data_IF_419162788301
#
_entry.id   IF_419162788301
#
_cell.length_a   1.000
_cell.length_b   1.000
_cell.length_c   1.000
_cell.angle_alpha   90.00
_cell.angle_beta   90.00
_cell.angle_gamma   90.00
#
_symmetry.space_group_name_H-M   'P 1'
#
loop_
_entity.id
_entity.type
_entity.pdbx_description
1 polymer ?
#
# COMPACT_ATOMS: atom_id res chain seq x y z
N UNK A 1 23.52 9.23 27.53
CA UNK A 1 23.58 8.80 29.15
C UNK A 1 22.33 9.53 29.20
N UNK A 2 22.14 10.99 29.09
CA UNK A 2 21.28 11.85 30.07
C UNK A 2 19.79 11.43 29.21
N UNK A 3 19.28 10.97 28.00
CA UNK A 3 18.10 10.35 27.57
C UNK A 3 17.52 9.47 28.15
N UNK A 4 18.09 8.62 28.46
CA UNK A 4 17.86 7.13 28.96
C UNK A 4 17.54 7.96 30.66
N UNK A 5 17.94 8.35 31.49
CA UNK A 5 17.87 8.79 33.14
C UNK A 5 16.32 9.54 32.66
N UNK A 6 16.18 10.43 31.77
CA UNK A 6 14.85 10.68 31.55
C UNK A 6 13.56 10.06 31.45
N UNK A 7 13.83 9.01 30.73
CA UNK A 7 12.93 7.99 30.00
C UNK A 7 12.74 7.06 31.30
N UNK A 8 13.52 6.68 32.13
CA UNK A 8 13.66 5.69 32.96
C UNK A 8 12.69 6.15 34.08
N UNK A 9 12.88 7.89 34.74
CA UNK A 9 11.61 8.67 35.60
C UNK A 9 10.13 8.61 34.76
N UNK A 10 9.78 8.56 33.63
CA UNK A 10 8.37 8.75 33.07
C UNK A 10 7.90 6.77 33.49
N UNK A 11 7.96 6.07 33.50
CA UNK A 11 7.73 4.42 33.91
C UNK A 11 6.96 4.53 35.05
N UNK A 12 5.91 3.83 35.17
CA UNK A 12 4.72 3.61 36.09
C UNK A 12 5.78 2.95 37.32
N UNK A 13 5.52 3.45 38.46
CA UNK A 13 6.53 2.27 39.50
C UNK A 13 6.31 0.53 39.69
N UNK A 14 4.73 0.29 39.11
CA UNK A 14 4.66 -1.66 38.98
C UNK A 14 5.52 -1.70 37.88
N UNK A 15 5.74 -1.29 36.80
CA UNK A 15 6.64 -1.22 35.43
C UNK A 15 8.26 -1.34 36.08
N UNK A 16 8.58 -0.46 36.54
CA UNK A 16 10.27 -0.78 37.05
C UNK A 16 10.53 -1.33 38.21
N UNK A 17 9.28 -2.23 38.45
CA UNK A 17 10.11 -3.43 39.39
C UNK A 17 10.13 -4.45 38.29
N UNK A 18 9.63 -4.35 37.42
CA UNK A 18 9.83 -6.18 36.47
C UNK A 18 10.72 -5.37 35.75
N UNK A 19 11.55 -4.35 35.54
CA UNK A 19 12.49 -4.38 34.35
C UNK A 19 13.94 -4.77 35.02
N UNK A 20 14.01 -4.93 36.30
CA UNK A 20 15.55 -5.18 36.29
C UNK A 20 15.78 -6.38 36.73
N UNK A 21 14.53 -7.22 36.93
CA UNK A 21 14.78 -8.68 37.16
C UNK A 21 14.68 -8.80 35.65
N UNK A 22 14.24 -8.34 34.86
CA UNK A 22 14.33 -9.10 33.44
C UNK A 22 15.64 -8.50 32.87
N UNK A 23 16.29 -7.73 33.05
CA UNK A 23 17.33 -7.32 32.72
C UNK A 23 18.73 -8.14 33.47
N UNK A 24 18.51 -8.43 34.40
CA UNK A 24 19.36 -9.21 35.12
C UNK A 24 19.09 -10.92 33.96
N UNK A 25 18.50 -11.30 34.09
CA UNK A 25 17.74 -12.73 33.35
C UNK A 25 18.33 -12.58 32.16
N UNK A 26 18.49 -11.22 31.24
CA UNK A 26 19.44 -11.36 30.29
C UNK A 26 20.56 -11.27 29.98
N UNK A 27 21.43 -10.87 31.35
CA UNK A 27 22.71 -10.65 31.11
C UNK A 27 22.72 -11.99 31.89
N UNK A 28 22.02 -12.68 32.67
CA UNK A 28 22.54 -14.11 32.91
C UNK A 28 22.87 -15.14 31.98
N UNK A 29 21.08 -14.93 31.16
CA UNK A 29 21.32 -15.85 29.87
C UNK A 29 22.40 -15.50 28.64
N UNK A 30 22.52 -14.19 28.46
CA UNK A 30 23.79 -13.94 27.18
C UNK A 30 24.79 -14.49 28.26
N UNK A 31 25.20 -14.61 29.55
CA UNK A 31 26.84 -15.11 29.95
C UNK A 31 26.77 -16.41 29.95
N UNK A 32 25.36 -17.20 30.27
CA UNK A 32 25.33 -18.71 30.02
C UNK A 32 25.67 -19.25 28.61
N UNK A 33 25.37 -18.46 27.58
CA UNK A 33 25.29 -18.74 26.46
C UNK A 33 27.20 -18.49 26.00
N UNK A 34 27.63 -17.56 26.68
CA UNK A 34 29.32 -17.51 25.93
C UNK A 34 29.78 -18.68 27.22
N UNK A 35 29.62 -18.85 28.19
CA UNK A 35 29.95 -20.05 29.13
C UNK A 35 29.77 -21.35 28.42
N UNK A 36 28.92 -21.58 27.34
CA UNK A 36 28.84 -22.71 26.46
C UNK A 36 29.96 -23.22 25.52
N UNK A 37 30.60 -24.35 26.28
CA UNK A 37 32.19 -23.99 25.23
C UNK A 37 31.61 -24.83 23.77
N UNK A 38 32.24 -24.25 23.24
CA UNK A 38 31.92 -24.40 21.85
C UNK A 38 32.71 -25.95 21.07
N UNK A 39 31.59 -26.51 20.98
CA UNK A 39 32.07 -27.87 20.35
C UNK A 39 33.01 -27.70 19.18
N UNK A 40 34.08 -28.55 19.55
CA UNK A 40 35.29 -28.32 18.34
C UNK A 40 34.67 -29.19 17.28
N UNK A 41 34.67 -28.13 16.21
CA UNK A 41 34.04 -28.46 14.59
C UNK A 41 34.67 -29.93 14.47
N UNK A 42 33.75 -30.51 13.94
CA UNK A 42 34.11 -32.19 13.70
C UNK A 42 34.92 -31.99 12.24
N UNK A 43 36.06 -32.48 12.16
CA UNK A 43 37.29 -32.82 11.57
C UNK A 43 36.61 -33.04 9.90
N UNK A 44 36.45 -31.55 9.45
CA UNK A 44 36.59 -31.82 7.76
C UNK A 44 37.07 -33.46 7.49
N UNK A 45 36.19 -34.24 6.61
CA UNK A 45 36.95 -35.27 6.31
C UNK A 45 37.85 -35.24 4.84
N UNK A 46 38.84 -36.14 5.59
CA UNK A 46 40.46 -35.70 4.36
C UNK A 46 39.32 -35.79 2.64
N UNK A 47 39.40 -35.78 1.64
CA UNK A 47 39.47 -36.32 0.67
C UNK A 47 40.11 -37.51 -0.26
N UNK A 48 40.62 -38.50 0.31
CA UNK A 48 41.56 -38.52 -0.47
C UNK A 48 40.79 -40.93 -0.28
N UNK A 49 40.99 -41.06 -1.42
CA UNK A 49 40.68 -42.86 -2.52
C UNK A 49 39.69 -43.61 -1.88
N UNK A 50 38.69 -43.88 -2.92
CA UNK A 50 38.51 -45.18 -3.43
C UNK A 50 37.63 -44.40 -4.88
N UNK A 51 38.45 -45.13 -5.98
CA UNK A 51 38.81 -46.35 -6.56
C UNK A 51 38.14 -47.56 -6.53
N UNK A 52 37.08 -47.44 -7.75
CA UNK A 52 36.88 -48.99 -8.09
C UNK A 52 35.01 -49.54 -7.97
N UNK A 53 34.57 -49.46 -9.22
CA UNK A 53 33.47 -50.79 -9.44
C UNK A 53 32.04 -50.63 -9.01
N UNK A 54 31.28 -51.33 -9.97
CA UNK A 54 31.19 -51.30 -11.36
C UNK A 54 29.84 -51.24 -11.71
N UNK A 55 29.86 -51.24 -13.02
CA UNK A 55 29.06 -50.93 -13.99
C UNK A 55 27.61 -51.79 -13.70
N UNK A 56 26.64 -50.88 -13.35
CA UNK A 56 25.28 -51.17 -13.56
C UNK A 56 24.44 -50.40 -15.00
N UNK A 57 24.70 -51.35 -15.74
CA UNK A 57 23.92 -51.62 -17.12
C UNK A 57 22.48 -51.39 -16.77
N UNK A 58 21.86 -50.15 -16.27
CA UNK A 58 20.54 -49.85 -16.79
C UNK A 58 19.83 -50.24 -18.56
N UNK A 59 19.08 -51.46 -18.34
CA UNK A 59 18.40 -51.81 -19.04
C UNK A 59 17.01 -50.65 -19.40
N UNK A 60 17.60 -49.35 -20.70
CA UNK A 60 16.75 -48.58 -20.75
C UNK A 60 15.76 -49.59 -21.56
N UNK A 61 14.59 -49.97 -21.08
CA UNK A 61 12.90 -50.06 -21.85
C UNK A 61 12.86 -49.36 -22.73
N UNK A 62 12.84 -48.77 -23.83
CA UNK A 62 12.03 -47.94 -24.41
C UNK A 62 10.29 -48.18 -24.95
N UNK A 63 9.69 -47.14 -24.73
CA UNK A 63 8.54 -47.29 -25.03
C UNK A 63 8.53 -46.97 -26.68
N UNK A 64 7.25 -47.93 -26.70
CA UNK A 64 6.76 -47.87 -28.21
C UNK A 64 6.63 -46.65 -29.03
N UNK A 65 7.22 -46.22 -29.82
CA UNK A 65 6.30 -44.70 -30.86
C UNK A 65 4.68 -44.56 -30.88
N UNK A 66 4.29 -43.69 -30.18
CA UNK A 66 3.31 -43.65 -30.56
C UNK A 66 2.95 -42.66 -31.64
N UNK A 67 2.24 -43.63 -32.73
CA UNK A 67 1.45 -42.85 -34.33
C UNK A 67 0.90 -41.81 -34.00
N UNK A 68 1.35 -40.14 -34.06
CA UNK A 68 0.86 -39.56 -33.83
C UNK A 68 0.34 -38.86 -35.57
N UNK A 69 -0.94 -38.45 -35.83
CA UNK A 69 -1.26 -38.26 -37.06
C UNK A 69 -0.79 -36.75 -37.50
N UNK A 70 -0.28 -36.87 -38.89
CA UNK A 70 -0.01 -35.42 -39.19
C UNK A 70 -0.94 -34.00 -39.23
N UNK A 71 -0.29 -33.27 -39.01
CA UNK A 71 -1.38 -31.71 -39.23
C UNK A 71 -1.06 -31.21 -40.33
N UNK A 72 -2.64 -31.06 -40.84
CA UNK A 72 -2.57 -31.03 -42.09
C UNK A 72 -2.39 -29.34 -41.90
N UNK A 73 -1.41 -28.97 -42.92
CA UNK A 73 -0.81 -27.48 -43.45
C UNK A 73 -2.27 -26.85 -43.88
N UNK A 74 -3.20 -25.92 -42.95
CA UNK A 74 -3.87 -25.13 -43.14
C UNK A 74 -2.92 -24.15 -43.91
N UNK A 75 -4.06 -24.05 -45.23
CA UNK A 75 -2.88 -22.66 -46.35
C UNK A 75 -2.61 -21.51 -45.54
N UNK A 76 -1.77 -20.79 -45.71
CA UNK A 76 -1.45 -19.45 -45.45
C UNK A 76 -2.07 -18.13 -46.30
N UNK A 77 -2.38 -17.53 -45.71
CA UNK A 77 -3.26 -16.27 -45.86
C UNK A 77 -2.18 -15.89 -46.65
N UNK A 78 -2.79 -14.86 -47.74
CA UNK A 78 -1.88 -14.08 -48.67
C UNK A 78 -2.04 -12.62 -48.02
N UNK A 79 -0.52 -11.97 -47.69
CA UNK A 79 -0.38 -10.77 -47.69
C UNK A 79 -0.86 -9.31 -48.01
N UNK A 80 -1.62 -8.78 -47.76
CA UNK A 80 -2.50 -7.37 -48.37
C UNK A 80 -0.95 -6.65 -48.63
N UNK A 81 -1.27 -5.76 -50.12
CA UNK A 81 -0.70 -5.27 -50.70
C UNK A 81 -0.06 -3.64 -50.27
N UNK A 82 1.45 -3.36 -49.68
CA UNK A 82 2.50 -2.63 -49.34
C UNK A 82 1.80 -0.89 -49.98
N UNK A 83 1.18 -0.55 -49.53
CA UNK A 83 0.84 0.95 -49.94
C UNK A 83 2.15 1.71 -49.81
N UNK A 84 3.17 2.23 -50.21
CA UNK A 84 4.41 2.83 -49.98
C UNK A 84 3.34 4.46 -50.31
N UNK A 85 3.96 5.04 -48.76
CA UNK A 85 3.59 5.83 -48.51
C UNK A 85 4.74 7.06 -48.72
N UNK A 86 4.45 7.72 -49.42
CA UNK A 86 5.37 9.14 -49.60
C UNK A 86 6.47 9.94 -48.49
N UNK A 87 7.40 10.28 -48.49
CA UNK A 87 7.92 11.09 -47.75
C UNK A 87 7.51 12.19 -47.41
N UNK A 88 6.73 12.51 -46.27
CA UNK A 88 6.42 14.51 -46.10
C UNK A 88 7.78 15.02 -44.88
N UNK A 89 8.07 15.85 -45.57
CA UNK A 89 9.01 16.72 -45.39
C UNK A 89 8.52 17.78 -44.24
N UNK A 90 9.10 17.71 -43.43
CA UNK A 90 9.07 18.51 -42.38
C UNK A 90 9.85 18.59 -41.31
N UNK A 91 10.21 20.34 -40.56
CA UNK A 91 11.63 21.08 -40.82
C UNK A 91 12.27 21.01 -39.62
N UNK A 92 13.66 20.77 -39.89
CA UNK A 92 15.22 20.91 -38.55
C UNK A 92 15.13 22.42 -38.03
N UNK A 93 14.19 22.43 -36.89
CA UNK A 93 14.18 23.60 -36.14
C UNK A 93 15.59 23.85 -35.09
N UNK A 94 16.27 24.22 -35.45
CA UNK A 94 17.15 24.98 -35.10
C UNK A 94 17.99 24.95 -33.58
N UNK A 95 18.78 24.72 -32.89
CA UNK A 95 19.27 24.63 -31.52
C UNK A 95 19.57 25.91 -31.53
N UNK A 96 18.32 26.53 -30.35
CA UNK A 96 18.73 28.06 -29.37
C UNK A 96 20.10 27.65 -28.66
N UNK A 97 20.80 28.82 -28.95
CA UNK A 97 22.15 28.77 -28.28
C UNK A 97 22.07 29.32 -26.68
N UNK A 98 22.81 28.24 -26.29
CA UNK A 98 22.71 28.80 -24.48
C UNK A 98 22.67 29.71 -23.78
N UNK A 99 21.92 30.15 -23.39
CA UNK A 99 21.95 31.16 -21.76
C UNK A 99 22.55 30.54 -20.90
N UNK A 100 24.19 31.31 -21.28
CA UNK A 100 25.06 30.79 -19.57
C UNK A 100 24.88 31.88 -18.65
N UNK A 101 24.14 31.81 -17.99
CA UNK A 101 23.78 32.24 -16.43
C UNK A 101 24.94 32.03 -15.60
N UNK A 102 26.07 33.30 -15.24
CA UNK A 102 27.06 33.18 -14.90
C UNK A 102 26.44 33.51 -13.22
N UNK A 103 26.96 32.90 -11.90
CA UNK A 103 26.13 33.15 -10.40
C UNK A 103 26.96 33.93 -10.38
N UNK A 104 26.10 35.11 -9.91
CA UNK A 104 26.96 36.65 -9.25
C UNK A 104 26.98 36.62 -7.89
N UNK A 105 28.10 36.57 -6.99
CA UNK A 105 28.35 36.72 -5.78
C UNK A 105 27.49 37.49 -5.22
N UNK A 106 26.86 37.63 -4.76
CA UNK A 106 25.45 38.28 -3.73
C UNK A 106 26.34 38.64 -2.16
N UNK A 107 27.33 39.26 -2.35
CA UNK A 107 27.61 39.36 -0.92
C UNK A 107 27.17 40.78 -0.25
N UNK A 108 26.10 40.54 0.67
CA UNK A 108 25.22 41.35 1.12
C UNK A 108 25.30 41.37 2.67
N UNK A 109 26.61 42.33 3.40
CA UNK A 109 26.21 42.48 4.54
C UNK A 109 24.99 42.95 5.55
N UNK A 110 24.51 42.16 6.35
CA UNK A 110 23.07 43.11 6.72
C UNK A 110 23.71 43.47 8.01
N UNK A 111 23.57 44.39 8.05
CA UNK A 111 24.03 45.53 8.92
C UNK A 111 22.90 45.42 10.17
N UNK A 112 23.01 45.45 11.69
CA UNK A 112 22.39 45.84 12.45
C UNK A 112 21.45 46.73 12.45
N UNK A 113 20.47 47.00 12.62
CA UNK A 113 19.28 48.02 13.22
C UNK A 113 18.77 47.98 14.39
N UNK A 114 19.10 48.70 15.44
CA UNK A 114 18.93 49.12 16.21
C UNK A 114 17.66 49.25 16.68
N UNK A 115 17.12 49.24 17.59
CA UNK A 115 15.83 48.94 18.45
C UNK A 115 15.62 50.36 18.36
N UNK A 116 13.93 50.94 17.72
CA UNK A 116 13.25 51.98 18.34
C UNK A 116 11.81 51.87 19.08
N UNK A 117 11.47 52.59 20.25
CA UNK A 117 9.81 52.74 20.66
C UNK A 117 8.91 52.90 20.03
N UNK A 118 7.88 52.01 20.59
CA UNK A 118 7.07 52.18 19.49
C UNK A 118 5.95 53.25 20.08
N UNK A 119 5.75 54.29 19.01
CA UNK A 119 5.11 55.50 19.23
C UNK A 119 3.26 55.93 19.25
N UNK A 120 2.69 56.38 19.64
CA UNK A 120 1.55 56.82 19.99
C UNK A 120 0.82 56.37 19.31
N UNK A 121 -0.51 56.06 19.07
CA UNK A 121 -1.89 55.61 18.73
C UNK A 121 -2.45 56.76 17.99
N UNK A 122 -3.31 56.95 16.88
CA UNK A 122 -4.37 58.28 16.79
C UNK A 122 -5.33 57.72 16.36
N UNK A 123 -6.52 58.14 17.41
CA UNK A 123 -7.55 58.57 17.43
C UNK A 123 -8.33 59.67 16.19
N UNK A 124 -9.12 58.97 15.29
CA UNK A 124 -9.68 59.32 14.45
C UNK A 124 -11.27 59.04 14.05
N UNK A 125 -12.16 59.32 14.85
CA UNK A 125 -13.20 60.20 14.26
C UNK A 125 -14.37 59.78 13.52
N UNK A 126 -15.63 59.26 13.97
CA UNK A 126 -17.19 59.69 13.08
C UNK A 126 -16.93 59.69 11.77
N UNK A 127 -18.13 58.94 11.69
CA UNK A 127 -19.10 58.39 10.56
C UNK A 127 -19.23 59.96 9.65
N UNK A 128 -19.44 59.57 8.44
CA UNK A 128 -20.66 59.79 7.70
C UNK A 128 -21.74 58.98 7.37
N UNK A 129 -23.23 59.03 7.84
CA UNK A 129 -24.51 57.82 7.22
C UNK A 129 -24.66 58.23 5.21
N UNK A 130 -24.79 57.07 5.41
CA UNK A 130 -25.13 56.74 4.02
C UNK A 130 -26.44 56.39 3.59
N UNK A 131 -27.22 56.89 3.27
CA UNK A 131 -28.87 56.40 2.80
C UNK A 131 -28.81 55.01 2.38
N UNK A 132 -30.03 54.00 2.09
CA UNK A 132 -30.19 52.82 1.44
C UNK A 132 -30.26 52.94 0.08
N UNK A 133 -29.89 52.31 -0.75
CA UNK A 133 -30.62 52.09 -2.15
C UNK A 133 -31.43 51.31 -2.05
N UNK A 134 -32.73 51.45 -2.44
CA UNK A 134 -34.00 50.92 -2.90
C UNK A 134 -33.37 50.58 -4.07
N UNK A 135 -34.00 49.10 -4.19
CA UNK A 135 -34.65 48.39 -5.46
C UNK A 135 -34.04 48.47 -6.55
N UNK A 136 -33.47 46.72 -6.05
CA UNK A 136 -33.80 45.67 -7.52
C UNK A 136 -33.40 44.11 -6.62
N UNK A 137 -34.88 44.09 -6.04
CA UNK A 137 -35.08 42.52 -6.32
C UNK A 137 -35.14 42.36 -7.55
N UNK A 138 -34.04 41.67 -7.90
CA UNK A 138 -33.55 40.20 -8.87
C UNK A 138 -34.26 39.48 -7.97
N UNK A 139 -35.65 38.66 -8.81
CA UNK A 139 -35.89 37.81 -8.44
C UNK A 139 -34.87 36.52 -8.71
N UNK A 140 -34.15 36.04 -8.25
CA UNK A 140 -32.96 34.60 -8.76
C UNK A 140 -33.79 33.83 -8.58
N UNK A 141 -34.21 33.32 -9.76
CA UNK A 141 -35.12 32.22 -10.71
C UNK A 141 -34.05 31.27 -9.89
N UNK A 142 -35.07 29.92 -8.87
CA UNK A 142 -33.62 28.78 -8.22
C UNK A 142 -33.08 28.37 -9.27
N UNK A 143 -31.95 27.97 -9.09
CA UNK A 143 -30.88 27.43 -10.00
C UNK A 143 -31.85 25.99 -10.44
N UNK A 144 -32.34 25.23 -10.99
CA UNK A 144 -32.41 23.84 -11.47
C UNK A 144 -31.83 23.09 -10.64
N UNK A 145 -32.41 22.35 -9.53
CA UNK A 145 -31.62 21.27 -8.45
C UNK A 145 -31.53 20.07 -9.83
N UNK A 146 -30.19 20.41 -10.10
CA UNK A 146 -29.26 18.93 -10.66
C UNK A 146 -30.43 17.81 -9.95
N UNK A 147 -30.75 16.47 -10.87
CA UNK A 147 -31.52 15.67 -9.83
C UNK A 147 -30.31 14.86 -9.56
N UNK A 148 -30.33 14.22 -8.42
CA UNK A 148 -29.26 13.30 -7.60
C UNK A 148 -29.14 12.52 -8.93
N UNK A 149 -27.28 11.89 -9.01
CA UNK A 149 -27.20 11.13 -9.87
C UNK A 149 -27.84 9.83 -9.75
N UNK A 150 -28.69 9.06 -10.59
CA UNK A 150 -29.41 8.19 -10.15
C UNK A 150 -27.89 7.01 -10.03
N UNK A 151 -28.12 6.37 -8.79
CA UNK A 151 -27.77 5.29 -8.58
C UNK A 151 -26.66 4.60 -9.53
N UNK A 152 -25.18 4.91 -9.70
CA UNK A 152 -24.66 3.94 -10.76
C UNK A 152 -24.45 2.55 -10.18
N UNK A 153 -25.39 1.89 -11.11
CA UNK A 153 -25.21 -0.12 -9.81
C UNK A 153 -24.07 -0.35 -10.43
N UNK A 154 -22.97 -0.23 -9.52
CA UNK A 154 -22.11 -0.25 -9.04
C UNK A 154 -21.88 -1.55 -9.15
N UNK A 155 -21.29 -2.35 -9.84
CA UNK A 155 -20.77 -4.10 -10.20
C UNK A 155 -20.06 -4.55 -9.20
N UNK A 156 -21.49 -4.94 -8.14
CA UNK A 156 -20.42 -5.59 -6.57
C UNK A 156 -19.40 -6.34 -7.10
N UNK A 157 -18.42 -5.87 -6.47
CA UNK A 157 -17.22 -6.61 -7.18
C UNK A 157 -16.59 -8.19 -6.66
N UNK A 158 -16.86 -9.24 -7.29
CA UNK A 158 -16.98 -10.96 -6.91
C UNK A 158 -16.47 -11.60 -5.60
N UNK A 159 -16.02 -10.26 -4.56
CA UNK A 159 -15.25 -10.97 -3.53
C UNK A 159 -15.64 -9.51 -2.33
N UNK A 160 -16.61 -8.94 -2.12
CA UNK A 160 -17.50 -8.09 -1.76
C UNK A 160 -17.87 -8.33 0.02
N UNK A 161 -18.82 -9.87 -0.50
CA UNK A 161 -19.58 -10.82 0.29
C UNK A 161 -18.55 -11.81 1.01
N UNK A 162 -17.41 -11.72 1.16
CA UNK A 162 -16.02 -12.78 1.80
C UNK A 162 -16.82 -12.82 3.46
N UNK A 163 -16.43 -14.02 3.86
CA UNK A 163 -16.80 -14.35 5.11
C UNK A 163 -15.96 -13.78 6.18
N UNK A 164 -16.43 -13.14 7.34
CA UNK A 164 -15.33 -12.70 8.25
C UNK A 164 -16.15 -13.33 9.49
N UNK A 165 -14.67 -13.98 10.30
CA UNK A 165 -14.60 -15.08 11.20
C UNK A 165 -15.33 -14.11 12.12
N UNK A 166 -15.39 -14.53 13.43
CA UNK A 166 -15.99 -13.53 14.35
C UNK A 166 -15.09 -13.27 15.15
N UNK A 167 -14.56 -12.39 15.69
CA UNK A 167 -13.00 -11.76 16.40
C UNK A 167 -12.04 -11.61 15.62
N UNK A 168 -12.39 -12.06 14.15
CA UNK A 168 -11.42 -11.39 13.09
C UNK A 168 -10.94 -9.90 13.18
N UNK A 169 -9.60 -9.09 13.08
CA UNK A 169 -9.72 -8.10 13.50
C UNK A 169 -8.91 -7.34 11.42
N UNK A 170 -9.34 -6.63 11.19
CA UNK A 170 -9.13 -6.53 9.58
C UNK A 170 -8.11 -5.71 9.51
N UNK A 171 -6.74 -6.06 8.76
CA UNK A 171 -5.62 -5.41 8.67
C UNK A 171 -4.44 -5.87 9.35
N UNK A 172 -3.69 -6.55 8.54
CA UNK A 172 -2.42 -7.21 8.71
C UNK A 172 -1.53 -6.99 8.07
N UNK A 173 -0.23 -6.66 8.79
CA UNK A 173 1.27 -6.16 7.29
C UNK A 173 1.04 -5.71 6.35
N UNK A 174 0.11 -4.20 6.35
CA UNK A 174 -0.26 -3.53 5.50
C UNK A 174 -1.23 -3.86 4.40
N UNK A 175 -1.62 -5.34 4.20
CA UNK A 175 -2.07 -5.70 3.00
C UNK A 175 -4.18 -5.60 2.76
N UNK A 176 -4.20 -5.52 1.94
CA UNK A 176 -5.50 -5.20 1.73
C UNK A 176 -6.54 -6.63 1.74
N UNK A 177 -7.40 -6.33 2.55
CA UNK A 177 -7.78 -7.45 2.77
C UNK A 177 -7.74 -8.90 3.78
N UNK A 178 -6.57 -8.31 4.13
CA UNK A 178 -5.71 -9.44 5.39
C UNK A 178 -6.80 -9.39 6.62
N UNK A 179 -6.81 -10.03 7.11
CA UNK A 179 -7.31 -10.40 8.67
C UNK A 179 -6.69 -11.17 9.56
N UNK A 180 -7.05 -10.98 10.94
CA UNK A 180 -6.12 -11.20 11.65
C UNK A 180 -6.88 -12.34 12.96
N UNK A 181 -6.57 -13.44 13.16
CA UNK A 181 -7.49 -13.98 14.75
C UNK A 181 -6.83 -14.87 15.38
N UNK A 182 -7.08 -14.99 16.61
CA UNK A 182 -6.29 -16.05 17.42
C UNK A 182 -6.76 -17.23 17.90
N UNK A 183 -6.74 -17.92 16.56
CA UNK A 183 -7.32 -19.27 16.32
C UNK A 183 -6.32 -20.23 15.62
N UNK A 184 -6.33 -21.63 15.75
CA UNK A 184 -6.06 -22.33 14.90
C UNK A 184 -5.97 -22.26 13.51
N UNK A 185 -4.88 -22.31 12.58
CA UNK A 185 -5.39 -22.28 11.27
C UNK A 185 -5.90 -23.19 10.93
N UNK A 186 -5.86 -24.75 11.09
CA UNK A 186 -6.87 -25.45 10.72
C UNK A 186 -8.17 -25.35 10.85
N UNK A 187 -8.51 -24.93 12.12
CA UNK A 187 -10.09 -24.55 12.63
C UNK A 187 -10.59 -23.24 11.50
N UNK A 188 -9.69 -21.78 11.36
CA UNK A 188 -9.93 -20.91 10.69
C UNK A 188 -9.88 -21.55 9.52
N UNK A 189 -9.40 -22.35 8.62
CA UNK A 189 -9.24 -22.80 7.49
C UNK A 189 -10.42 -23.44 6.74
N UNK A 190 -10.91 -24.37 7.77
CA UNK A 190 -12.16 -25.23 7.24
C UNK A 190 -13.29 -24.06 7.85
N UNK A 191 -13.82 -23.55 8.46
CA UNK A 191 -14.69 -22.46 8.67
C UNK A 191 -14.85 -21.61 7.49
N UNK A 192 -14.16 -21.59 7.34
CA UNK A 192 -13.46 -19.90 5.58
C UNK A 192 -13.91 -20.66 4.76
N UNK A 193 -13.97 -21.93 4.67
CA UNK A 193 -14.13 -23.15 3.35
C UNK A 193 -15.49 -23.47 3.59
N UNK A 194 -15.82 -23.88 4.50
CA UNK A 194 -17.45 -24.06 4.87
C UNK A 194 -18.66 -22.63 4.77
N UNK A 195 -17.99 -21.66 5.01
CA UNK A 195 -18.79 -20.39 4.77
C UNK A 195 -18.57 -20.23 3.54
N UNK A 196 -17.86 -19.74 2.98
CA UNK A 196 -17.43 -19.62 1.46
C UNK A 196 -18.44 -20.56 0.49
N UNK A 197 -18.26 -21.81 0.85
CA UNK A 197 -19.41 -22.76 0.20
C UNK A 197 -20.55 -22.36 0.35
N UNK A 198 -21.04 -22.63 1.49
CA UNK A 198 -22.44 -21.89 1.96
C UNK A 198 -22.97 -20.91 1.14
N UNK A 199 -21.93 -19.64 0.97
CA UNK A 199 -22.17 -18.40 0.07
C UNK A 199 -22.10 -18.57 -1.68
N UNK A 200 -21.94 -20.00 -2.29
CA UNK A 200 -22.15 -20.35 -3.55
C UNK A 200 -20.50 -20.23 -4.04
N UNK A 201 -19.40 -19.93 -3.35
CA UNK A 201 -17.94 -20.02 -3.82
C UNK A 201 -17.74 -21.63 -3.71
N UNK A 202 -16.65 -21.97 -4.91
CA UNK A 202 -15.80 -22.76 -5.34
C UNK A 202 -15.19 -22.81 -4.23
N UNK A 203 -14.24 -23.98 -3.69
CA UNK A 203 -13.09 -24.06 -2.73
C UNK A 203 -12.20 -25.10 -3.07
N UNK A 204 -11.12 -25.15 -3.62
CA UNK A 204 -10.43 -26.35 -3.92
C UNK A 204 -8.72 -25.87 -2.90
N UNK A 205 -8.90 -26.55 -2.09
CA UNK A 205 -7.53 -27.09 -1.90
C UNK A 205 -6.80 -26.72 -2.50
N UNK A 206 -5.28 -26.09 -2.74
CA UNK A 206 -3.60 -26.56 -3.51
C UNK A 206 -3.15 -27.51 -2.74
N UNK A 207 -3.08 -28.54 -2.33
CA UNK A 207 -2.09 -29.69 -1.78
C UNK A 207 -1.25 -29.92 -2.45
N UNK A 208 -1.16 -29.52 -3.84
CA UNK A 208 0.29 -29.47 -4.80
C UNK A 208 1.56 -28.24 -3.93
N UNK A 209 0.84 -27.34 -3.21
CA UNK A 209 1.92 -26.55 -2.92
C UNK A 209 2.23 -26.58 -1.79
N UNK A 210 2.05 -27.76 -0.85
CA UNK A 210 2.38 -27.79 0.71
C UNK A 210 3.40 -27.99 1.08
N UNK A 211 4.13 -29.18 -0.02
CA UNK A 211 5.46 -29.52 0.72
C UNK A 211 6.23 -28.86 -0.11
N UNK A 212 5.86 -27.59 -1.00
CA UNK A 212 6.95 -26.56 -1.71
C UNK A 212 7.24 -25.55 -0.55
N UNK A 213 8.75 -25.45 -0.70
CA UNK A 213 9.07 -24.62 0.67
C UNK A 213 9.03 -23.40 1.14
N UNK A 214 8.65 -22.69 -0.26
CA UNK A 214 8.16 -21.23 -0.20
C UNK A 214 6.39 -21.26 0.23
N UNK A 215 5.75 -22.31 0.32
CA UNK A 215 4.40 -22.08 1.05
C UNK A 215 4.09 -23.10 2.62
N UNK A 216 5.88 -23.79 2.99
CA UNK A 216 5.39 -24.18 4.45
C UNK A 216 4.43 -23.39 5.21
N UNK A 217 4.01 -24.55 5.74
CA UNK A 217 2.92 -23.77 6.94
C UNK A 217 1.81 -22.67 6.91
N UNK A 218 1.53 -22.85 5.42
CA UNK A 218 0.36 -21.99 4.98
C UNK A 218 -0.66 -23.34 4.03
N UNK A 219 -1.81 -22.58 4.67
CA UNK A 219 -3.01 -23.44 3.55
C UNK A 219 -3.13 -22.78 2.86
N UNK A 220 -3.80 -22.75 1.43
CA UNK A 220 -3.47 -22.11 0.11
C UNK A 220 -5.20 -22.86 -0.44
N UNK A 221 -5.89 -21.84 -0.92
CA UNK A 221 -7.08 -22.31 -1.25
C UNK A 221 -7.47 -21.68 -2.39
N UNK A 222 -7.82 -22.27 -3.71
CA UNK A 222 -8.30 -21.48 -4.88
C UNK A 222 -9.35 -21.36 -4.69
N UNK A 223 -10.47 -20.39 -4.88
CA UNK A 223 -11.75 -19.91 -4.33
C UNK A 223 -11.87 -19.06 -5.91
N UNK A 224 -13.08 -19.45 -6.58
CA UNK A 224 -13.78 -19.34 -7.32
C UNK A 224 -15.30 -18.63 -7.50
N UNK A 225 -15.71 -17.66 -7.71
CA UNK A 225 -17.00 -17.16 -8.03
C UNK A 225 -17.50 -16.33 -9.06
N UNK A 226 -18.45 -16.45 -9.48
CA UNK A 226 -18.65 -15.39 -10.68
C UNK A 226 -17.78 -15.65 -11.40
N UNK A 227 -17.02 -16.72 -12.18
CA UNK A 227 -16.07 -17.06 -13.18
C UNK A 227 -14.08 -16.44 -13.31
N UNK A 228 -14.59 -15.64 -11.54
CA UNK A 228 -13.33 -15.18 -11.08
C UNK A 228 -12.47 -16.12 -10.60
N UNK A 229 -11.78 -16.07 -10.39
CA UNK A 229 -10.85 -16.88 -9.17
C UNK A 229 -9.96 -15.74 -8.76
N UNK A 230 -9.25 -16.11 -7.28
CA UNK A 230 -8.34 -16.19 -6.37
C UNK A 230 -7.86 -16.67 -5.34
N UNK A 231 -6.97 -16.67 -4.60
CA UNK A 231 -6.10 -17.68 -3.52
C UNK A 231 -6.70 -17.09 -2.29
N UNK A 232 -7.10 -17.54 -1.62
CA UNK A 232 -7.30 -17.27 -0.17
C UNK A 232 -5.69 -18.29 0.91
N UNK A 233 -5.20 -17.42 1.17
CA UNK A 233 -3.67 -18.07 1.87
C UNK A 233 -3.82 -18.04 3.78
N UNK A 234 -4.13 -18.69 4.24
CA UNK A 234 -4.47 -19.15 5.94
C UNK A 234 -3.24 -19.59 6.08
N UNK A 235 -2.14 -18.62 7.26
CA UNK A 235 -0.79 -18.59 7.89
C UNK A 235 -0.96 -18.62 8.89
N UNK A 236 -0.46 -18.94 9.63
CA UNK A 236 0.10 -19.56 10.93
C UNK A 236 0.98 -18.17 11.62
N UNK A 237 1.27 -17.19 12.24
CA UNK A 237 1.96 -16.03 12.68
C UNK A 237 2.97 -16.75 13.78
N UNK A 238 3.05 -17.96 14.64
CA UNK A 238 3.51 -18.35 15.23
C UNK A 238 3.32 -17.93 16.45
N UNK A 239 2.40 -16.97 16.88
CA UNK A 239 1.97 -16.88 18.03
C UNK A 239 0.44 -17.04 18.44
N UNK A 240 0.06 -18.39 17.76
CA UNK A 240 -1.19 -18.49 18.23
C UNK A 240 -1.93 -17.66 17.38
N UNK A 241 -1.68 -16.92 16.49
CA UNK A 241 -2.80 -16.31 15.79
C UNK A 241 -2.66 -16.72 14.24
N UNK A 242 -3.68 -16.82 13.24
CA UNK A 242 -3.64 -16.98 12.16
C UNK A 242 -4.16 -15.53 11.03
N UNK A 243 -3.61 -15.59 9.91
CA UNK A 243 -3.34 -14.45 9.18
C UNK A 243 -4.36 -15.64 8.12
N UNK A 244 -5.53 -14.24 7.76
CA UNK A 244 -6.13 -15.06 6.26
C UNK A 244 -6.23 -13.99 5.44
N UNK A 245 -5.56 -14.02 3.77
CA UNK A 245 -5.87 -12.98 3.09
C UNK A 245 -6.24 -13.58 2.05
N UNK A 246 -7.12 -12.84 0.85
CA UNK A 246 -7.16 -13.32 -0.26
C UNK A 246 -6.47 -12.43 -1.58
N UNK A 247 -6.03 -13.46 -2.26
CA UNK A 247 -4.77 -12.64 -3.07
C UNK A 247 -5.27 -12.69 -5.10
N UNK A 248 -5.03 -12.15 -5.72
CA UNK A 248 -5.42 -12.48 -6.81
C UNK A 248 -4.71 -13.26 -7.72
N UNK A 249 -3.37 -13.21 -7.34
CA UNK A 249 -2.31 -14.85 -7.89
C UNK A 249 -2.15 -15.34 -6.44
N UNK A 250 -1.24 -16.54 -6.81
CA UNK A 250 -0.61 -17.01 -6.02
C UNK A 250 0.75 -16.66 -5.17
N UNK A 251 0.19 -16.37 -3.75
CA UNK A 251 1.59 -15.43 -3.08
C UNK A 251 2.07 -16.31 -2.27
N UNK A 252 3.33 -16.53 -2.02
CA UNK A 252 4.44 -17.20 -1.19
C UNK A 252 4.21 -16.12 0.52
N UNK A 253 4.76 -16.84 1.27
CA UNK A 253 4.79 -16.52 2.53
C UNK A 253 5.78 -15.26 2.91
N UNK A 254 6.60 -15.74 1.85
CA UNK A 254 7.99 -14.21 1.87
C UNK A 254 7.47 -12.88 1.80
N UNK A 255 6.56 -13.38 0.31
CA UNK A 255 5.79 -11.77 0.00
C UNK A 255 5.38 -11.42 0.82
N UNK A 256 3.96 -12.35 1.54
CA UNK A 256 3.04 -11.68 2.16
C UNK A 256 3.74 -10.72 3.32
N UNK A 257 4.97 -11.48 3.82
CA UNK A 257 5.82 -11.04 5.28
C UNK A 257 6.77 -10.04 5.08
N UNK A 258 6.92 -9.40 3.59
CA UNK A 258 7.90 -8.62 2.17
C UNK A 258 6.43 -7.39 2.54
N UNK A 259 5.11 -7.17 2.65
CA UNK A 259 4.34 -6.38 2.09
C UNK A 259 4.09 -5.38 3.69
N UNK A 260 4.51 -5.89 4.49
CA UNK A 260 4.39 -4.98 5.56
C UNK A 260 5.71 -3.42 5.12
N UNK A 261 6.69 -4.56 4.84
CA UNK A 261 8.14 -3.48 4.25
C UNK A 261 7.82 -2.74 3.45
N UNK A 262 6.97 -3.04 2.20
CA UNK A 262 6.51 -1.98 1.15
C UNK A 262 5.62 -1.01 1.64
N UNK A 263 4.48 -1.27 2.77
CA UNK A 263 3.74 -0.17 2.89
C UNK A 263 4.56 1.08 3.81
N UNK A 264 5.32 0.45 4.45
CA UNK A 264 6.41 1.22 5.08
C UNK A 264 7.02 1.93 4.54
N UNK A 265 7.71 1.53 3.38
CA UNK A 265 8.00 2.69 2.29
C UNK A 265 6.90 3.32 1.74
N UNK A 266 5.96 2.92 1.44
CA UNK A 266 4.71 3.45 0.83
C UNK A 266 4.23 4.44 1.62
N UNK A 267 4.43 4.33 3.00
CA UNK A 267 4.53 5.57 4.02
C UNK A 267 5.45 6.61 4.11
N UNK A 268 6.70 6.07 4.05
CA UNK A 268 8.15 6.96 4.18
C UNK A 268 8.21 8.09 2.47
N UNK A 269 7.67 7.22 1.50
CA UNK A 269 7.56 7.87 0.32
C UNK A 269 6.23 9.70 0.55
N UNK A 270 5.07 8.94 1.09
CA UNK A 270 4.18 9.89 1.58
C UNK A 270 4.40 11.00 2.42
N UNK A 271 5.28 10.41 3.58
CA UNK A 271 5.65 11.57 4.32
C UNK A 271 6.66 12.58 4.07
N UNK A 272 7.77 11.95 3.24
CA UNK A 272 8.85 12.85 2.31
C UNK A 272 7.95 13.96 1.44
N UNK A 273 6.74 12.96 0.83
CA UNK A 273 6.32 14.48 -0.10
C UNK A 273 4.97 15.47 0.90
N UNK A 274 4.89 15.07 1.98
CA UNK A 274 3.81 15.87 2.44
C UNK A 274 4.96 16.80 3.56
N UNK A 275 6.33 16.83 3.46
CA UNK A 275 7.38 17.38 4.74
C UNK A 275 6.62 17.20 6.17
N UNK A 276 6.11 15.37 6.31
CA UNK A 276 5.17 15.35 7.61
C UNK A 276 4.24 16.03 8.02
N UNK A 277 3.66 16.73 7.28
CA UNK A 277 2.04 17.42 7.44
C UNK A 277 1.13 16.19 7.48
N UNK A 278 0.41 16.56 8.30
CA UNK A 278 -0.84 15.21 8.58
C UNK A 278 -2.22 16.06 8.24
N UNK A 279 -2.64 15.63 7.93
CA UNK A 279 -4.57 16.50 7.76
C UNK A 279 -5.13 15.73 9.03
N UNK A 280 -6.22 16.70 9.47
CA UNK A 280 -7.30 16.46 10.62
C UNK A 280 -8.34 16.53 10.25
N UNK A 281 -9.60 16.28 11.35
CA UNK A 281 -11.12 15.84 10.58
C UNK A 281 -11.54 17.36 10.43
N UNK A 282 -10.86 18.54 10.88
CA UNK A 282 -11.56 20.14 9.79
C UNK A 282 -11.53 20.59 8.51
N UNK A 283 -10.39 19.43 8.04
CA UNK A 283 -9.65 20.07 6.65
C UNK A 283 -10.55 19.36 5.56
N UNK A 284 -11.31 18.17 6.18
CA UNK A 284 -12.13 17.12 4.87
C UNK A 284 -13.03 17.89 4.44
N UNK A 285 -13.79 18.06 3.17
CA UNK A 285 -14.87 18.65 2.73
C UNK A 285 -16.10 18.11 3.45
N UNK A 286 -15.67 16.05 3.39
CA UNK A 286 -16.78 15.57 3.57
C UNK A 286 -16.09 14.29 5.30
N UNK A 287 -15.82 14.87 6.10
CA UNK A 287 -14.97 14.30 6.96
C UNK A 287 -16.04 13.13 7.43
N UNK A 288 -17.05 12.89 7.45
CA UNK A 288 -18.05 11.44 8.41
C UNK A 288 -17.54 10.26 7.15
N UNK A 289 -17.27 10.38 6.04
CA UNK A 289 -16.42 9.56 5.13
C UNK A 289 -15.37 8.80 5.44
N UNK A 290 -14.62 9.44 6.12
CA UNK A 290 -13.45 9.08 6.69
C UNK A 290 -13.14 9.04 7.80
N UNK A 291 -13.91 9.22 8.90
CA UNK A 291 -13.58 8.67 10.17
C UNK A 291 -15.36 8.77 10.75
N UNK A 292 -15.19 7.48 11.64
CA UNK A 292 -16.53 7.09 12.93
C UNK A 292 -16.32 8.19 14.07
N UNK A 293 -16.90 9.27 13.79
CA UNK A 293 -16.77 10.23 14.61
C UNK A 293 -15.61 10.70 14.91
N UNK A 294 -14.36 10.80 16.09
CA UNK A 294 -13.29 11.48 15.23
C UNK A 294 -12.33 10.80 15.38
N UNK A 295 -12.45 8.97 15.53
CA UNK A 295 -11.64 8.03 14.93
C UNK A 295 -11.59 8.60 13.29
N UNK A 296 -10.55 7.87 13.07
CA UNK A 296 -10.26 7.18 11.32
C UNK A 296 -11.20 5.75 11.06
N UNK A 297 -11.85 5.80 10.27
CA UNK A 297 -12.29 4.98 9.91
C UNK A 297 -10.99 3.47 9.90
N UNK A 298 -11.56 1.96 9.92
CA UNK A 298 -10.77 1.03 10.60
C UNK A 298 -9.96 0.49 9.01
N UNK A 299 -10.61 0.67 7.74
CA UNK A 299 -10.50 0.46 6.68
C UNK A 299 -9.03 1.59 6.18
N UNK A 300 -8.96 2.47 6.96
CA UNK A 300 -7.61 3.32 6.44
C UNK A 300 -6.17 2.81 7.40
N UNK A 301 -5.16 2.95 5.79
CA UNK A 301 -4.04 2.20 5.70
C UNK A 301 -2.78 2.43 7.05
N UNK A 302 -3.23 4.01 7.37
CA UNK A 302 -2.13 5.22 7.76
C UNK A 302 -2.78 6.37 8.28
N UNK A 303 -1.65 7.18 8.35
CA UNK A 303 -1.97 8.87 8.63
C UNK A 303 -2.53 9.10 7.31
N UNK A 304 -3.00 10.56 7.79
CA UNK A 304 -3.95 11.52 6.57
C UNK A 304 -2.65 12.13 6.26
N UNK A 305 -1.79 12.36 5.16
CA UNK A 305 -0.83 12.99 4.20
C UNK A 305 -1.47 14.17 4.21
N UNK A 306 -0.96 15.65 4.44
CA UNK A 306 -1.38 17.26 3.99
C UNK A 306 -0.07 17.53 3.53
N UNK A 307 -0.45 17.79 1.78
CA UNK A 307 0.80 18.30 0.83
C UNK A 307 -0.32 19.84 0.50
N UNK A 308 0.51 20.84 1.06
CA UNK A 308 0.29 22.28 1.08
C UNK A 308 0.51 22.58 -0.58
N UNK A 309 -0.44 23.70 -0.69
CA UNK A 309 -0.27 24.32 -2.09
C UNK A 309 -0.85 23.22 -3.52
N UNK A 310 -0.90 21.96 -3.41
CA UNK A 310 -1.34 21.38 -4.56
C UNK A 310 -2.51 21.32 -4.55
N UNK A 311 -2.90 21.18 -5.98
CA UNK A 311 -4.54 20.58 -6.00
C UNK A 311 -4.06 18.96 -6.24
N UNK A 312 -5.73 18.26 -6.31
CA UNK A 312 -5.49 16.53 -6.42
C UNK A 312 -4.35 16.31 -7.99
N UNK A 313 -5.05 17.12 -9.00
CA UNK A 313 -4.86 16.65 -10.66
C UNK A 313 -3.49 17.18 -10.67
N UNK A 314 -2.32 18.04 -10.08
CA UNK A 314 -1.43 18.35 -10.14
C UNK A 314 -0.41 17.44 -9.65
N UNK A 315 -1.05 16.73 -8.04
CA UNK A 315 -0.44 16.05 -7.47
C UNK A 315 -0.47 14.68 -7.84
N UNK A 316 -1.40 14.25 -8.73
CA UNK A 316 -1.85 13.20 -8.91
C UNK A 316 -0.49 12.65 -10.37
N UNK A 317 -0.40 13.66 -11.28
CA UNK A 317 1.15 13.52 -12.06
C UNK A 317 2.28 13.30 -11.19
N UNK A 318 2.54 14.11 -10.61
CA UNK A 318 3.60 13.86 -9.70
C UNK A 318 3.83 12.83 -8.63
N UNK A 319 2.30 12.90 -7.55
CA UNK A 319 3.01 11.42 -6.86
C UNK A 319 2.80 10.09 -7.88
N UNK A 320 2.12 9.66 -8.64
CA UNK A 320 2.35 8.50 -9.80
C UNK A 320 3.38 8.59 -10.53
N UNK A 321 4.03 9.85 -10.75
CA UNK A 321 5.82 8.78 -11.19
C UNK A 321 6.62 8.68 -9.89
N UNK A 322 6.55 9.99 -9.00
CA UNK A 322 7.18 9.32 -7.53
C UNK A 322 6.98 7.32 -7.48
N UNK A 323 5.72 7.27 -7.44
CA UNK A 323 4.84 5.48 -6.95
C UNK A 323 6.22 4.36 -7.67
N UNK A 324 5.70 5.24 -9.45
CA UNK A 324 6.26 4.18 -10.28
C UNK A 324 7.89 4.11 -10.26
N UNK A 325 8.42 5.85 -9.95
CA UNK A 325 9.57 5.05 -9.89
C UNK A 325 10.27 4.73 -8.38
N UNK A 326 9.28 4.26 -7.55
CA UNK A 326 9.43 3.48 -6.16
C UNK A 326 9.52 1.79 -6.30
N UNK A 327 9.07 1.90 -7.94
CA UNK A 327 8.81 0.60 -8.12
C UNK A 327 7.21 0.10 -8.31
N UNK A 328 5.91 0.99 -7.88
CA UNK A 328 4.31 0.79 -7.61
C UNK A 328 3.60 0.98 -9.20
N UNK A 329 2.69 -0.27 -9.27
CA UNK A 329 1.69 0.45 -10.18
C UNK A 329 0.61 1.30 -9.51
N UNK A 330 0.45 2.19 -10.12
CA UNK A 330 -1.00 3.42 -10.41
C UNK A 330 -1.48 3.15 -11.11
N UNK A 331 -3.07 2.50 -10.88
CA UNK A 331 -4.14 2.79 -11.57
C UNK A 331 -5.39 3.53 -11.08
N UNK A 332 -5.91 4.57 -11.89
CA UNK A 332 -7.47 5.19 -11.52
C UNK A 332 -8.27 3.92 -11.23
N UNK A 333 -9.31 4.15 -10.19
CA UNK A 333 -10.14 3.14 -10.02
C UNK A 333 -11.68 3.83 -9.35
N UNK A 334 -11.81 4.92 -9.36
CA UNK A 334 -12.75 5.72 -8.96
C UNK A 334 -12.84 7.01 -8.47
N UNK A 335 -13.90 7.45 -8.15
CA UNK A 335 -13.66 8.90 -7.51
C UNK A 335 -14.40 8.52 -5.91
N UNK A 336 -14.23 9.03 -4.80
CA UNK A 336 -14.53 8.94 -3.21
C UNK A 336 -14.05 10.41 -2.42
N UNK A 337 -15.17 10.76 -1.59
CA UNK A 337 -15.06 11.70 -0.86
C UNK A 337 -14.81 13.63 -1.83
N UNK A 338 -15.17 13.42 -2.94
CA UNK A 338 -14.53 14.47 -3.90
C UNK A 338 -12.82 14.46 -4.41
N UNK A 339 -12.28 13.39 -4.12
CA UNK A 339 -10.99 12.72 -4.42
C UNK A 339 -11.15 11.78 -5.69
N UNK A 340 -10.53 11.55 -5.98
CA UNK A 340 -10.20 10.19 -7.32
C UNK A 340 -9.02 9.54 -6.49
N UNK A 341 -9.15 8.03 -6.62
CA UNK A 341 -8.92 6.90 -5.68
C UNK A 341 -8.09 6.08 -6.88
N UNK A 342 -7.09 5.72 -6.54
CA UNK A 342 -6.07 5.18 -7.55
C UNK A 342 -5.71 3.98 -6.65
N UNK A 343 -5.68 3.08 -7.54
CA UNK A 343 -5.27 1.10 -6.85
C UNK A 343 -3.33 1.65 -6.91
N UNK A 344 -2.80 1.00 -6.25
CA UNK A 344 -1.60 0.82 -5.96
C UNK A 344 -1.86 -0.58 -5.36
N UNK A 345 -0.36 -0.87 -6.50
CA UNK A 345 0.16 -2.50 -6.11
C UNK A 345 1.87 -2.09 -6.81
N UNK A 346 2.49 -3.52 -5.80
CA UNK A 346 3.70 -3.77 -6.04
C UNK A 346 4.26 -5.13 -5.16
N UNK A 347 4.83 -6.23 -5.70
CA UNK A 347 4.49 -7.82 -4.98
C UNK A 347 3.21 -8.17 -4.65
N UNK A 348 3.15 -8.42 -3.76
CA UNK A 348 1.94 -8.62 -2.64
C UNK A 348 1.22 -7.75 -1.98
N UNK A 349 1.58 -6.35 -1.83
CA UNK A 349 1.22 -5.36 -1.61
C UNK A 349 0.19 -4.66 -2.46
N UNK A 350 -1.06 -4.70 -1.96
CA UNK A 350 -2.27 -3.94 -2.66
C UNK A 350 -2.65 -3.15 -1.82
N UNK A 351 -2.92 -1.55 -2.31
CA UNK A 351 -4.30 -1.08 -1.65
C UNK A 351 -4.43 0.32 -2.44
N UNK A 352 -5.10 0.90 -1.83
CA UNK A 352 -5.91 2.42 -2.41
C UNK A 352 -5.11 3.50 -1.99
N UNK A 353 -4.74 4.82 -3.03
CA UNK A 353 -4.38 6.01 -2.52
C UNK A 353 -6.16 6.79 -3.40
N UNK A 354 -6.74 7.65 -2.27
CA UNK A 354 -7.75 8.68 -1.96
C UNK A 354 -6.65 10.19 -2.21
N UNK A 355 -7.24 11.06 -2.96
CA UNK A 355 -6.38 12.53 -3.55
C UNK A 355 -7.24 13.43 -3.22
N UNK A 356 -7.78 14.21 -2.00
CA UNK A 356 -9.13 14.54 -1.76
C UNK A 356 -8.30 16.19 -1.47
N UNK A 357 -9.12 17.23 -2.04
CA UNK A 357 -8.59 18.75 -2.02
C UNK A 357 -9.55 18.83 -0.42
N UNK A 358 -8.18 19.77 0.17
CA UNK A 358 -8.58 20.12 1.43
C UNK A 358 -10.04 21.24 1.51
N UNK A 359 -10.85 21.39 2.67
CA UNK A 359 -11.71 21.98 2.49
C UNK A 359 -11.93 23.79 2.32
N UNK A 360 -10.81 24.51 2.25
CA UNK A 360 -10.30 25.60 2.11
C UNK A 360 -9.52 25.68 0.34
N UNK A 361 -9.08 24.61 -0.13
CA UNK A 361 -8.80 24.30 -1.35
C UNK A 361 -7.53 25.08 -1.38
N UNK A 362 -6.59 24.69 -0.35
CA UNK A 362 -5.26 25.28 -0.44
C UNK A 362 -4.09 23.79 -0.26
N UNK A 363 -4.81 22.83 -0.25
CA UNK A 363 -3.66 21.14 -0.76
C UNK A 363 -4.93 20.65 -0.85
N UNK A 364 -4.12 19.32 -0.52
CA UNK A 364 -4.39 17.76 -1.45
C UNK A 364 -4.18 17.00 -0.06
N UNK A 365 -5.29 16.34 0.60
CA UNK A 365 -5.07 15.31 1.65
C UNK A 365 -4.90 13.92 1.01
N UNK A 366 -3.86 13.29 1.02
CA UNK A 366 -3.60 11.93 0.52
C UNK A 366 -4.27 11.18 1.79
N UNK A 367 -4.99 10.12 1.36
CA UNK A 367 -5.36 8.81 2.52
C UNK A 367 -4.91 7.85 1.85
N UNK A 368 -4.52 6.68 2.54
CA UNK A 368 -4.03 5.34 2.48
C UNK A 368 -5.13 4.29 2.51
N UNK A 369 -5.78 3.68 1.70
CA UNK A 369 -6.84 2.55 2.11
C UNK A 369 -6.56 1.45 2.20
N UNK A 370 -6.83 0.82 2.82
CA UNK A 370 -6.60 -1.18 2.80
C UNK A 370 -7.50 -1.61 1.54
N UNK A 371 -8.65 -1.01 1.73
CA UNK A 371 -9.76 -1.72 1.07
C UNK A 371 -10.23 -0.55 -0.26
N UNK A 372 -11.00 -0.89 -1.25
CA UNK A 372 -11.50 -0.54 -1.70
C UNK A 372 -12.70 0.94 -0.75
N UNK A 373 -12.50 2.23 -1.03
CA UNK A 373 -13.31 2.91 -0.15
C UNK A 373 -14.78 2.82 -0.53
N UNK A 374 -15.78 2.67 0.30
CA UNK A 374 -17.26 2.46 -0.20
C UNK A 374 -18.24 3.36 1.35
#
# INVERSE_FOLDING_TARGET
MIKLQKWLKNVPISVRCLIRPALLLSLGVHALMLALPIAPDPASPDPEASMADPDVAIDLTSLPPELLPSPQLASSPTPPASISQSPSSNPQLAPSPGINVQPLPSNASVAIVETAPPQASPEISSSPNSPPPDGASASQSPLPSNPPPAPTTVLAAPFADLPQLTGSQSGCLGLGGCRQIAENPGEVSQTLKQQMEAQGYTVRLRDDLIDTSDYQGMKIYEVSKDGTTRYLNVISSGLGETIYILTPELTTRAEIENAGTVQTELETVLTNLSGGNRASYPQFVYPDLFFTGTNPRPEIGGQFHLIPGGNPTQLSVSLTSTLQGSGFAVSPVGEYGGGIVYEISQRAFMGYLNLIPTQDGMGTIVVVWRSLPG
#
